data_IF_212378710867
#
_entry.id   IF_212378710867
#
_cell.length_a   1.000
_cell.length_b   1.000
_cell.length_c   1.000
_cell.angle_alpha   90.00
_cell.angle_beta   90.00
_cell.angle_gamma   90.00
#
_symmetry.space_group_name_H-M   'P 1'
#
loop_
_entity.id
_entity.type
_entity.pdbx_description
1 polymer ?
#
# COMPACT_ATOMS: atom_id res chain seq x y z
N UNK A 1 -2.60 -34.90 24.41
CA UNK A 1 -1.05 -34.23 23.39
C UNK A 1 -1.66 -33.79 22.33
N UNK A 2 -2.59 -34.78 20.94
CA UNK A 2 -2.58 -34.42 19.70
C UNK A 2 -3.47 -32.90 19.71
N UNK A 3 -4.83 -33.21 20.21
CA UNK A 3 -5.46 -31.96 20.81
C UNK A 3 -4.55 -30.26 20.78
N UNK A 4 -3.63 -30.18 21.54
CA UNK A 4 -2.67 -28.77 21.97
C UNK A 4 -1.83 -29.06 20.59
N UNK A 5 -1.11 -29.88 19.88
CA UNK A 5 -0.80 -29.52 18.58
C UNK A 5 -1.68 -29.41 17.43
N UNK A 6 -2.73 -29.68 16.95
CA UNK A 6 -3.78 -29.36 16.56
C UNK A 6 -4.10 -27.91 16.13
N UNK A 7 -4.00 -27.00 17.74
CA UNK A 7 -4.88 -26.08 17.82
C UNK A 7 -3.63 -25.20 18.10
N UNK A 8 -2.17 -25.74 18.16
CA UNK A 8 -1.05 -24.65 17.85
C UNK A 8 -1.27 -24.38 16.09
N UNK A 9 -1.25 -25.43 15.28
CA UNK A 9 -1.21 -25.42 13.55
C UNK A 9 -2.09 -24.54 13.74
N UNK A 10 -3.55 -24.42 14.18
CA UNK A 10 -4.37 -23.70 13.59
C UNK A 10 -4.27 -22.47 13.92
N UNK A 11 -4.12 -21.99 15.08
CA UNK A 11 -3.64 -20.59 15.42
C UNK A 11 -2.74 -20.04 14.97
N UNK A 12 -1.55 -20.52 14.22
CA UNK A 12 -0.43 -20.18 13.60
C UNK A 12 -0.61 -19.94 11.92
N UNK A 13 -1.91 -21.21 11.50
CA UNK A 13 -2.25 -20.81 9.65
C UNK A 13 -3.05 -19.87 10.20
N UNK A 14 -3.88 -19.72 10.96
CA UNK A 14 -4.82 -18.21 10.70
C UNK A 14 -4.05 -17.15 11.05
N UNK A 15 -3.08 -17.09 11.96
CA UNK A 15 -2.60 -15.84 12.03
C UNK A 15 -0.96 -15.45 10.24
N UNK A 16 -1.08 -16.21 10.09
CA UNK A 16 -0.02 -16.37 8.31
C UNK A 16 -1.27 -16.01 7.27
N UNK A 17 -2.60 -16.33 7.30
CA UNK A 17 -3.25 -16.35 6.48
C UNK A 17 -3.70 -14.63 6.44
N UNK A 18 -3.62 -14.17 7.80
CA UNK A 18 -4.08 -12.68 8.01
C UNK A 18 -3.07 -11.74 7.70
N UNK A 19 -1.85 -12.13 8.00
CA UNK A 19 -0.04 -11.60 7.12
C UNK A 19 -0.37 -11.57 5.76
N UNK A 20 -0.95 -12.33 5.37
CA UNK A 20 -0.65 -12.27 3.89
C UNK A 20 -1.95 -11.77 3.34
N UNK A 21 -3.02 -11.72 3.73
CA UNK A 21 -4.58 -10.59 3.39
C UNK A 21 -4.13 -9.31 3.44
N UNK A 22 -3.00 -9.05 4.78
CA UNK A 22 -2.96 -7.48 5.21
C UNK A 22 -1.70 -7.26 4.08
N UNK A 23 -0.47 -7.51 3.80
CA UNK A 23 0.11 -7.27 3.20
C UNK A 23 -0.66 -7.76 1.42
N UNK A 24 -1.48 -8.31 0.86
CA UNK A 24 -1.74 -7.91 -0.33
C UNK A 24 -2.92 -6.60 -0.34
N UNK A 25 -3.39 -6.67 1.19
CA UNK A 25 -4.52 -5.20 0.86
C UNK A 25 -3.63 -4.01 0.85
N UNK A 26 -2.32 -4.46 1.32
CA UNK A 26 -1.23 -2.77 1.75
C UNK A 26 -0.72 -2.30 0.14
N UNK A 27 -0.51 -3.88 -0.95
CA UNK A 27 -0.10 -3.72 -2.45
C UNK A 27 -1.18 -3.05 -3.34
N UNK A 28 -2.29 -3.77 -3.03
CA UNK A 28 -3.30 -3.50 -3.57
C UNK A 28 -4.11 -1.63 -3.05
N UNK A 29 -3.83 -1.48 -1.85
CA UNK A 29 -4.35 0.56 -2.30
C UNK A 29 -2.76 1.64 -2.76
N UNK A 30 -1.88 0.26 -2.68
CA UNK A 30 -0.59 1.29 -3.75
C UNK A 30 -0.46 1.02 -5.15
N UNK A 31 -1.33 -0.13 -5.96
CA UNK A 31 -1.62 -0.29 -7.09
C UNK A 31 -2.79 0.52 -7.49
N UNK A 32 -3.60 0.68 -6.68
CA UNK A 32 -4.78 1.32 -6.97
C UNK A 32 -4.73 3.08 -6.76
N UNK A 33 -3.93 3.05 -5.72
CA UNK A 33 -3.37 4.74 -6.14
C UNK A 33 -2.56 4.95 -7.35
N UNK A 34 -1.79 4.01 -7.81
CA UNK A 34 -0.78 4.42 -8.86
C UNK A 34 -1.49 4.41 -10.33
N UNK A 35 -3.13 3.59 -10.21
CA UNK A 35 -3.92 4.09 -11.46
C UNK A 35 -4.15 4.85 -11.30
N UNK A 36 -5.34 5.65 -9.71
CA UNK A 36 -5.61 7.11 -9.80
C UNK A 36 -4.55 8.49 -10.19
N UNK A 37 -3.41 8.27 -10.22
CA UNK A 37 -2.20 9.03 -10.54
C UNK A 37 -1.49 9.31 -11.74
N UNK A 38 -1.64 7.77 -12.37
CA UNK A 38 -1.09 7.65 -13.82
C UNK A 38 -2.51 8.32 -14.68
N UNK A 39 -3.84 7.81 -14.43
CA UNK A 39 -4.92 8.36 -14.99
C UNK A 39 -5.14 10.47 -14.50
N UNK A 40 -4.51 10.72 -13.97
CA UNK A 40 -4.80 12.11 -12.94
C UNK A 40 -3.10 13.02 -14.76
N UNK A 41 -1.82 12.19 -14.60
CA UNK A 41 -1.21 12.85 -14.94
C UNK A 41 -1.61 12.85 -16.34
N UNK A 42 -2.23 11.53 -16.94
CA UNK A 42 -2.28 11.37 -18.43
C UNK A 42 -3.58 12.56 -19.05
N UNK A 43 -4.78 12.85 -18.07
CA UNK A 43 -5.50 13.68 -18.15
C UNK A 43 -5.31 15.50 -18.18
N UNK A 44 -4.73 15.54 -17.47
CA UNK A 44 -3.62 16.52 -17.01
C UNK A 44 -2.25 16.64 -16.67
N UNK A 45 -1.24 16.42 -17.99
CA UNK A 45 -0.25 16.37 -18.02
C UNK A 45 0.93 17.65 -16.84
N UNK A 46 1.89 16.91 -16.51
CA UNK A 46 2.28 18.18 -15.40
C UNK A 46 1.75 17.92 -14.01
N UNK A 47 1.13 17.35 -13.98
CA UNK A 47 0.61 16.61 -12.47
C UNK A 47 1.37 16.53 -11.64
N UNK A 48 2.58 16.04 -12.14
CA UNK A 48 3.84 15.25 -11.34
C UNK A 48 4.86 15.53 -12.11
N UNK A 49 5.97 16.19 -11.51
CA UNK A 49 7.16 16.61 -11.77
C UNK A 49 8.77 15.42 -10.87
N UNK A 50 9.23 15.77 -11.37
CA UNK A 50 9.68 15.48 -12.84
C UNK A 50 9.55 14.02 -13.24
N UNK A 51 8.53 13.95 -14.26
CA UNK A 51 8.39 13.09 -15.16
C UNK A 51 8.64 13.39 -16.56
N UNK A 52 9.45 13.02 -16.78
CA UNK A 52 10.13 12.73 -18.46
C UNK A 52 9.00 11.76 -19.64
N UNK A 53 8.06 13.26 -19.50
CA UNK A 53 6.71 12.84 -20.57
C UNK A 53 7.75 12.87 -21.78
N UNK A 54 8.19 11.46 -22.58
CA UNK A 54 8.67 11.49 -23.79
C UNK A 54 7.94 12.26 -25.05
N UNK A 55 9.35 12.52 -25.40
CA UNK A 55 8.95 13.78 -26.35
C UNK A 55 7.62 13.54 -27.16
N UNK A 56 7.35 14.94 -27.65
CA UNK A 56 6.40 14.73 -28.55
C UNK A 56 6.61 13.79 -30.06
N UNK A 57 6.49 13.10 -30.00
CA UNK A 57 6.59 12.00 -31.03
C UNK A 57 6.83 10.67 -30.90
N UNK A 58 7.01 10.12 -29.63
CA UNK A 58 7.12 8.51 -29.35
C UNK A 58 5.41 8.61 -29.24
N UNK A 59 5.50 6.99 -29.55
CA UNK A 59 4.55 6.61 -29.95
C UNK A 59 3.35 6.20 -28.23
N UNK A 60 2.39 6.57 -28.13
CA UNK A 60 1.44 6.22 -27.12
C UNK A 60 1.67 5.46 -26.15
N UNK A 61 1.93 4.39 -26.60
CA UNK A 61 2.25 2.81 -25.96
C UNK A 61 3.54 3.15 -24.87
N UNK A 62 4.57 3.34 -25.34
CA UNK A 62 6.11 3.67 -24.97
C UNK A 62 5.82 4.40 -24.46
N UNK A 63 4.95 6.15 -23.90
CA UNK A 63 4.93 6.96 -22.98
C UNK A 63 4.22 6.35 -21.34
N UNK A 64 2.86 4.99 -22.11
CA UNK A 64 2.05 4.90 -20.83
C UNK A 64 3.24 3.95 -20.35
N UNK A 65 4.00 2.96 -20.93
CA UNK A 65 5.34 1.75 -20.42
C UNK A 65 5.79 2.33 -19.25
N UNK A 66 6.49 4.34 -19.48
CA UNK A 66 7.30 4.64 -19.10
C UNK A 66 7.00 5.24 -17.68
N UNK A 67 5.35 5.76 -17.63
CA UNK A 67 4.91 6.63 -17.02
C UNK A 67 4.43 5.83 -15.82
N UNK A 68 3.80 4.83 -15.59
CA UNK A 68 3.46 3.68 -14.86
C UNK A 68 4.34 3.20 -13.77
N UNK A 69 5.42 2.92 -14.08
CA UNK A 69 6.77 2.15 -13.44
C UNK A 69 6.73 3.74 -12.75
N UNK A 70 7.38 4.91 -13.14
CA UNK A 70 7.77 6.07 -11.95
C UNK A 70 6.78 6.79 -11.13
N UNK A 71 5.01 6.80 -11.52
CA UNK A 71 4.07 7.00 -11.01
C UNK A 71 3.95 5.86 -9.89
N UNK A 72 4.08 4.21 -9.97
CA UNK A 72 4.01 3.34 -8.90
C UNK A 72 5.07 3.25 -8.14
N UNK A 73 6.35 3.48 -8.68
CA UNK A 73 7.61 3.93 -7.43
C UNK A 73 7.44 5.67 -6.88
N UNK A 74 6.46 6.57 -7.31
CA UNK A 74 6.28 7.84 -6.51
C UNK A 74 4.89 7.16 -5.36
N UNK A 75 4.21 6.45 -5.82
CA UNK A 75 2.85 5.94 -5.12
C UNK A 75 3.88 5.19 -3.43
N UNK A 76 4.66 4.24 -3.72
CA UNK A 76 4.64 3.62 -2.87
C UNK A 76 5.95 4.18 -1.68
N UNK A 77 6.60 4.92 -2.63
CA UNK A 77 7.25 6.00 -1.77
C UNK A 77 6.65 7.24 -1.01
N UNK A 78 5.26 7.35 -1.22
CA UNK A 78 4.49 8.54 -0.14
C UNK A 78 3.86 7.48 0.80
N UNK A 79 2.79 6.36 0.10
CA UNK A 79 2.33 4.71 1.06
C UNK A 79 3.47 4.94 1.95
N UNK A 80 4.62 4.55 2.10
CA UNK A 80 5.60 4.28 2.57
C UNK A 80 6.15 5.00 3.65
N UNK A 81 5.93 6.48 3.68
CA UNK A 81 5.80 7.68 4.07
C UNK A 81 7.82 8.11 4.06
N UNK A 82 8.64 7.39 3.18
CA UNK A 82 9.94 7.86 2.50
C UNK A 82 10.03 8.83 2.04
N UNK A 83 8.66 9.08 1.07
CA UNK A 83 9.28 10.60 0.55
C UNK A 83 10.03 11.72 0.19
N UNK A 84 11.14 10.85 -1.07
CA UNK A 84 12.59 10.93 -1.14
C UNK A 84 12.52 12.42 -1.70
N UNK A 85 11.15 12.83 -2.31
CA UNK A 85 10.75 14.35 -3.01
C UNK A 85 11.36 14.55 -4.20
N UNK A 86 12.19 13.39 -4.83
CA UNK A 86 12.33 13.51 -6.38
C UNK A 86 11.34 13.47 -7.39
N UNK A 87 10.01 13.25 -7.11
CA UNK A 87 8.83 13.10 -7.69
C UNK A 87 7.79 14.33 -6.86
N UNK A 88 7.63 14.86 -7.45
CA UNK A 88 6.92 15.82 -6.44
C UNK A 88 5.07 16.50 -7.30
N UNK A 89 4.33 16.30 -6.56
CA UNK A 89 3.00 16.85 -6.97
C UNK A 89 2.56 18.29 -7.27
N UNK A 90 2.41 18.91 -8.35
CA UNK A 90 2.23 20.37 -8.97
C UNK A 90 1.41 21.05 -8.70
N UNK A 91 0.07 20.13 -9.47
CA UNK A 91 -1.28 20.30 -9.16
C UNK A 91 -2.13 20.10 -7.79
N UNK A 92 -2.87 21.42 -7.83
CA UNK A 92 -3.82 21.07 -6.62
C UNK A 92 -4.54 19.41 -6.40
N UNK A 93 -5.16 18.91 -7.15
CA UNK A 93 -5.71 17.66 -7.58
C UNK A 93 -4.69 16.33 -7.12
N UNK A 94 -3.61 16.56 -8.02
CA UNK A 94 -2.38 15.64 -7.41
C UNK A 94 -2.13 16.00 -6.07
N UNK A 95 -1.59 17.25 -5.60
CA UNK A 95 -1.28 17.16 -3.77
C UNK A 95 -2.57 16.79 -3.05
N UNK A 96 -3.66 16.97 -3.42
CA UNK A 96 -4.62 16.47 -2.30
C UNK A 96 -4.63 14.84 -2.23
N UNK A 97 -4.55 14.25 -3.67
CA UNK A 97 -4.60 12.70 -4.07
C UNK A 97 -3.07 12.18 -3.36
N UNK A 98 -1.79 13.02 -3.38
CA UNK A 98 -0.79 12.50 -2.94
C UNK A 98 -0.88 12.43 -0.82
N UNK A 99 -1.41 13.70 -0.45
CA UNK A 99 -1.42 13.57 0.68
C UNK A 99 -2.64 12.94 1.17
N UNK A 100 -3.60 11.93 0.48
CA UNK A 100 -4.61 10.96 1.13
C UNK A 100 -3.59 9.50 1.31
N UNK A 101 -3.25 9.33 0.17
CA UNK A 101 -2.55 8.17 0.09
C UNK A 101 -0.81 7.96 1.03
N UNK A 102 -0.68 9.56 1.70
CA UNK A 102 0.45 9.28 2.10
C UNK A 102 -0.89 8.91 4.23
N UNK A 103 -1.25 9.69 3.92
CA UNK A 103 -2.09 9.10 5.13
C UNK A 103 -3.09 7.63 5.08
N UNK A 104 -3.22 7.35 4.31
CA UNK A 104 -3.70 6.08 4.21
C UNK A 104 -2.64 4.91 4.53
N UNK A 105 -1.74 5.00 4.30
CA UNK A 105 -0.10 3.95 4.50
C UNK A 105 -0.42 4.14 5.72
N UNK A 106 -0.01 4.81 6.91
CA UNK A 106 0.19 4.46 8.53
C UNK A 106 -1.04 4.07 8.81
N UNK A 107 -2.22 4.83 8.56
CA UNK A 107 -3.87 3.97 8.94
C UNK A 107 -4.26 2.78 8.31
N UNK A 108 -3.57 2.01 7.52
CA UNK A 108 -3.56 0.86 7.13
C UNK A 108 -2.89 0.11 7.98
N UNK A 109 -1.77 0.53 8.40
CA UNK A 109 -0.78 -0.53 9.16
C UNK A 109 -1.04 -0.38 10.85
N UNK A 110 -1.29 1.25 11.14
CA UNK A 110 -1.94 0.83 12.56
C UNK A 110 -3.34 -0.13 12.60
N UNK A 111 -3.67 -0.18 11.48
CA UNK A 111 -5.76 -0.82 12.02
C UNK A 111 -4.96 -2.52 11.86
N UNK A 112 -4.37 -2.76 10.97
CA UNK A 112 -3.92 -3.85 10.97
C UNK A 112 -3.17 -4.34 12.08
N UNK A 113 -2.20 -4.01 12.76
CA UNK A 113 -1.33 -4.11 14.09
C UNK A 113 -2.80 -4.41 14.99
N UNK A 114 -3.38 -3.23 14.89
CA UNK A 114 -3.92 -2.68 15.98
C UNK A 114 -5.07 -4.46 16.18
N UNK A 115 -5.66 -4.79 15.25
CA UNK A 115 -6.68 -6.40 15.05
C UNK A 115 -5.18 -7.63 15.23
N UNK A 116 -4.15 -7.51 14.66
CA UNK A 116 -3.29 -8.21 15.46
C UNK A 116 -2.88 -8.46 16.43
N UNK A 117 -2.62 -7.48 17.02
CA UNK A 117 -2.29 -7.10 18.49
C UNK A 117 -3.53 -7.83 19.55
N UNK A 118 -4.81 -7.27 19.07
CA UNK A 118 -6.14 -7.69 19.87
C UNK A 118 -6.23 -9.27 19.64
N UNK A 119 -5.92 -9.71 18.62
CA UNK A 119 -6.23 -11.35 18.46
C UNK A 119 -5.18 -12.13 19.24
N UNK A 120 -3.72 -11.47 19.17
CA UNK A 120 -2.64 -12.26 20.11
C UNK A 120 -3.04 -12.27 21.50
N UNK A 121 -3.82 -11.09 22.09
CA UNK A 121 -3.51 -10.58 23.91
C UNK A 121 -5.01 -11.63 24.17
N UNK A 122 -5.85 -11.99 23.20
CA UNK A 122 -7.32 -12.35 23.36
C UNK A 122 -6.84 -14.21 23.37
N UNK A 123 -5.66 -14.50 22.79
CA UNK A 123 -5.15 -16.19 23.11
C UNK A 123 -4.39 -16.34 24.29
N UNK A 124 -3.89 -15.29 24.70
CA UNK A 124 -3.28 -15.20 25.76
C UNK A 124 -4.43 -15.63 27.01
N UNK A 125 -5.08 -14.48 27.16
CA UNK A 125 -6.34 -15.06 28.60
C UNK A 125 -7.05 -16.07 28.21
N UNK A 126 -7.34 -16.47 26.73
CA UNK A 126 -8.07 -17.87 26.93
C UNK A 126 -6.86 -19.30 27.42
N UNK A 127 -5.49 -18.61 27.51
CA UNK A 127 -4.49 -19.99 28.01
C UNK A 127 -4.56 -19.73 29.33
N UNK A 128 -4.52 -18.88 29.78
CA UNK A 128 -4.72 -18.66 31.58
C UNK A 128 -5.60 -18.90 32.44
N UNK A 129 -7.07 -18.84 31.71
CA UNK A 129 -8.33 -19.44 32.18
C UNK A 129 -8.56 -20.98 32.15
N UNK A 130 -7.26 -21.75 31.44
CA UNK A 130 -7.04 -22.93 31.31
C UNK A 130 -6.30 -23.52 31.97
N UNK A 131 -5.83 -22.82 33.09
CA UNK A 131 -4.50 -23.26 34.06
C UNK A 131 -5.05 -23.26 35.71
#
# INVERSE_FOLDING_TARGET
MIRLVTRFVSTKRVTEALLMGATAGYLHIGLAAGLVMSALETIQPGSFQPLEMANVGDSSVLASARLLPAINYYVFVCLTTVGFGDISPMLPLSRMVSVATRVAGPLYLAAVMGVLIGRFASSLDRQSRER
#
